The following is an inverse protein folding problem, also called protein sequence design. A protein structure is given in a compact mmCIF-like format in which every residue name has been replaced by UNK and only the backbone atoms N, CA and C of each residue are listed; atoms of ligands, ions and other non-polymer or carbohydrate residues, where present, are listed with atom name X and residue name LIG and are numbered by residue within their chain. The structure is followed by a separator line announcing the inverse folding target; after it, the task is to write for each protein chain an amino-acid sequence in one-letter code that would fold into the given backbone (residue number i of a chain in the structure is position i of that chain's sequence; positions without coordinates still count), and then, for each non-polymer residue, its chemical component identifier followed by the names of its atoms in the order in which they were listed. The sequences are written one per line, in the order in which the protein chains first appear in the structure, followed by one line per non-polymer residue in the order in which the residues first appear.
data_IF_064549703457
#
_entry.id   IF_064549703457
#
_cell.length_a   1.000
_cell.length_b   1.000
_cell.length_c   1.000
_cell.angle_alpha   90.00
_cell.angle_beta   90.00
_cell.angle_gamma   90.00
#
_symmetry.space_group_name_H-M   'P 1'
#
loop_
_entity.id
_entity.type
_entity.pdbx_description
1 polymer ?
#
# COMPACT_ATOMS: atom_id res chain seq x y z
N UNK A 1 59.62 -24.68 -30.12
CA UNK A 1 58.49 -24.04 -29.16
C UNK A 1 57.94 -22.93 -30.18
N UNK A 2 58.80 -21.62 -30.16
CA UNK A 2 58.55 -20.75 -30.18
C UNK A 2 57.04 -20.62 -31.63
N UNK A 3 57.66 -20.98 -32.66
CA UNK A 3 56.24 -20.95 -34.07
C UNK A 3 55.27 -21.38 -33.64
N UNK A 4 54.77 -22.28 -32.38
CA UNK A 4 53.72 -22.74 -32.05
C UNK A 4 52.98 -21.90 -30.92
N UNK A 5 53.70 -21.05 -30.51
CA UNK A 5 53.44 -20.04 -29.24
C UNK A 5 52.71 -18.58 -29.96
N UNK A 6 53.18 -18.38 -31.15
CA UNK A 6 53.19 -17.55 -31.97
C UNK A 6 51.68 -18.12 -33.12
N UNK A 7 51.86 -19.10 -33.34
CA UNK A 7 50.45 -18.97 -34.00
C UNK A 7 49.41 -19.75 -32.92
N UNK A 8 49.53 -19.71 -31.84
CA UNK A 8 48.27 -19.68 -30.85
C UNK A 8 48.41 -18.47 -30.65
N UNK A 9 49.01 -17.76 -30.58
CA UNK A 9 48.60 -16.31 -29.88
C UNK A 9 47.87 -15.48 -30.99
N UNK A 10 48.28 -15.64 -32.52
CA UNK A 10 47.95 -14.93 -33.66
C UNK A 10 46.07 -15.83 -33.62
N UNK A 11 45.84 -17.40 -33.50
CA UNK A 11 44.69 -17.79 -33.38
C UNK A 11 43.78 -17.00 -32.38
N UNK A 12 44.40 -16.95 -30.99
CA UNK A 12 43.53 -15.94 -30.07
C UNK A 12 42.94 -14.59 -30.37
N UNK A 13 44.07 -14.35 -31.15
CA UNK A 13 44.08 -12.88 -31.52
C UNK A 13 42.49 -12.32 -32.31
N UNK A 14 42.98 -13.35 -33.03
CA UNK A 14 42.12 -13.52 -34.21
C UNK A 14 40.85 -14.13 -34.20
N UNK A 15 40.43 -14.84 -33.03
CA UNK A 15 39.53 -15.12 -32.36
C UNK A 15 38.29 -14.35 -31.17
N UNK A 16 39.41 -13.32 -30.35
CA UNK A 16 38.98 -12.62 -30.04
C UNK A 16 38.46 -11.58 -30.70
N UNK A 17 38.96 -11.10 -31.52
CA UNK A 17 39.07 -9.64 -32.79
C UNK A 17 37.51 -9.94 -33.11
N UNK A 18 37.41 -11.32 -33.69
CA UNK A 18 36.06 -11.65 -34.82
C UNK A 18 35.10 -11.78 -33.80
N UNK A 19 35.45 -12.24 -32.72
CA UNK A 19 33.78 -11.99 -31.47
C UNK A 19 33.36 -10.70 -31.27
N UNK A 20 34.62 -9.88 -30.52
CA UNK A 20 34.25 -8.47 -30.32
C UNK A 20 33.82 -7.91 -31.61
N UNK A 21 33.77 -7.87 -33.00
CA UNK A 21 33.46 -7.30 -33.66
C UNK A 21 32.03 -7.78 -34.44
N UNK A 22 31.73 -9.17 -34.30
CA UNK A 22 30.56 -9.96 -34.29
C UNK A 22 29.28 -9.79 -33.15
N UNK A 23 29.71 -9.33 -31.58
CA UNK A 23 29.30 -8.69 -30.93
C UNK A 23 28.98 -6.81 -31.01
N UNK A 24 30.10 -6.52 -31.99
CA UNK A 24 29.60 -4.95 -31.95
C UNK A 24 28.12 -4.28 -33.00
N UNK A 25 28.67 -5.52 -34.10
CA UNK A 25 27.31 -5.74 -35.43
C UNK A 25 26.26 -6.02 -34.50
N UNK A 26 25.79 -7.11 -33.43
CA UNK A 26 25.17 -7.61 -32.70
C UNK A 26 24.27 -6.37 -32.19
N UNK A 27 24.96 -5.04 -31.14
CA UNK A 27 24.87 -4.42 -30.84
C UNK A 27 24.41 -3.04 -31.61
N UNK A 28 25.28 -2.84 -32.77
CA UNK A 28 24.32 -1.64 -34.29
C UNK A 28 23.39 -2.35 -34.55
N UNK A 29 22.55 -3.69 -34.34
CA UNK A 29 21.38 -4.27 -34.52
C UNK A 29 20.16 -3.93 -33.75
N UNK A 30 20.89 -3.81 -32.68
CA UNK A 30 19.79 -3.76 -31.48
C UNK A 30 18.50 -2.93 -31.98
N UNK A 31 17.01 -2.86 -31.31
CA UNK A 31 16.40 -1.93 -31.62
C UNK A 31 15.59 -2.23 -30.26
N UNK A 32 15.53 -0.89 -30.19
CA UNK A 32 14.75 -0.95 -28.12
C UNK A 32 13.38 -0.30 -28.63
N UNK A 33 12.47 -1.07 -27.91
CA UNK A 33 10.77 -0.52 -28.50
C UNK A 33 10.55 -0.82 -27.17
N UNK A 34 9.20 0.56 -26.96
CA UNK A 34 8.76 0.40 -25.83
C UNK A 34 7.68 -0.73 -26.56
N UNK A 35 7.49 -2.01 -25.42
CA UNK A 35 6.17 -2.68 -26.08
C UNK A 35 5.33 -2.98 -25.05
N UNK A 36 4.97 -2.15 -23.88
CA UNK A 36 4.03 -1.59 -22.85
C UNK A 36 4.35 -0.43 -21.75
N UNK A 37 3.86 -0.89 -20.50
CA UNK A 37 3.59 0.19 -19.56
C UNK A 37 5.09 0.32 -18.74
N UNK A 38 5.54 -1.42 -18.51
CA UNK A 38 6.43 -1.40 -17.80
C UNK A 38 7.75 -2.53 -18.59
N UNK A 39 7.86 -2.33 -19.55
CA UNK A 39 8.24 -3.55 -20.56
C UNK A 39 9.11 -2.80 -21.74
N UNK A 40 10.44 -3.14 -21.89
CA UNK A 40 11.35 -2.50 -22.93
C UNK A 40 11.59 -3.51 -23.59
N UNK A 41 11.30 -3.74 -24.87
CA UNK A 41 11.73 -4.86 -26.35
C UNK A 41 12.70 -4.56 -26.72
N UNK A 42 13.78 -5.35 -26.40
CA UNK A 42 14.98 -5.14 -26.93
C UNK A 42 15.08 -6.31 -28.36
N UNK A 43 15.34 -5.85 -29.80
CA UNK A 43 15.38 -7.39 -30.16
C UNK A 43 16.72 -7.19 -30.95
N UNK A 44 17.22 -8.53 -30.85
CA UNK A 44 18.48 -8.87 -31.18
C UNK A 44 18.34 -9.69 -32.33
N UNK A 45 18.95 -9.25 -33.48
CA UNK A 45 18.95 -9.90 -34.57
C UNK A 45 19.11 -11.33 -34.76
N UNK A 46 19.68 -12.54 -33.78
CA UNK A 46 19.75 -13.82 -33.50
C UNK A 46 19.74 -14.40 -32.51
N UNK A 47 19.31 -13.56 -31.30
CA UNK A 47 18.89 -13.93 -30.61
C UNK A 47 17.51 -13.58 -29.53
N UNK A 48 16.38 -13.16 -30.34
CA UNK A 48 15.19 -12.98 -30.24
C UNK A 48 15.06 -11.45 -29.42
N UNK A 49 13.79 -11.17 -29.02
CA UNK A 49 13.23 -10.81 -28.71
C UNK A 49 13.55 -10.66 -26.59
N UNK A 50 14.13 -9.87 -26.21
CA UNK A 50 14.80 -9.41 -24.81
C UNK A 50 13.84 -8.45 -24.19
N UNK A 51 12.65 -8.76 -23.21
CA UNK A 51 12.32 -8.09 -21.81
C UNK A 51 12.86 -7.75 -20.77
N UNK A 52 13.23 -6.67 -20.67
CA UNK A 52 13.72 -5.41 -19.78
C UNK A 52 12.51 -4.66 -19.11
N UNK A 53 12.24 -5.23 -17.83
CA UNK A 53 11.23 -4.07 -16.68
C UNK A 53 12.38 -3.00 -16.36
N UNK A 54 12.55 -1.71 -16.46
CA UNK A 54 13.85 -1.34 -15.96
C UNK A 54 13.40 -0.60 -14.18
N UNK A 55 13.65 -1.09 -13.60
CA UNK A 55 14.04 -1.48 -11.86
C UNK A 55 15.40 -1.83 -11.97
N UNK A 56 16.46 -1.45 -11.58
CA UNK A 56 16.73 -0.90 -10.01
C UNK A 56 17.29 0.22 -9.86
N UNK A 57 18.03 1.00 -10.72
CA UNK A 57 19.27 1.69 -10.84
C UNK A 57 19.01 3.16 -10.92
N UNK A 58 18.07 3.87 -11.60
CA UNK A 58 17.55 5.34 -11.80
C UNK A 58 17.00 6.04 -10.96
N UNK A 59 16.91 6.71 -10.44
CA UNK A 59 16.14 8.05 -9.83
C UNK A 59 14.95 8.36 -10.20
N UNK A 60 14.30 7.87 -11.81
CA UNK A 60 13.49 8.31 -12.19
C UNK A 60 12.31 7.79 -11.59
N UNK A 61 11.53 8.55 -12.43
CA UNK A 61 9.65 7.77 -12.02
C UNK A 61 9.36 7.57 -13.49
N UNK A 62 8.48 6.68 -13.45
CA UNK A 62 7.96 7.19 -14.89
C UNK A 62 6.78 7.87 -14.94
N UNK A 63 6.48 8.42 -16.09
CA UNK A 63 5.31 9.51 -16.12
C UNK A 63 3.72 8.94 -15.48
N UNK A 64 3.66 7.63 -16.41
CA UNK A 64 2.57 7.24 -16.83
C UNK A 64 2.54 6.76 -14.92
N UNK A 65 3.67 6.18 -14.23
CA UNK A 65 3.13 5.79 -12.82
C UNK A 65 3.13 7.02 -12.08
N UNK A 66 3.58 8.26 -12.23
CA UNK A 66 3.29 9.33 -11.44
C UNK A 66 2.26 9.75 -11.58
N UNK A 67 1.48 10.13 -12.66
CA UNK A 67 0.23 10.46 -13.23
C UNK A 67 -0.79 9.18 -12.17
N UNK A 68 -1.02 8.19 -12.33
CA UNK A 68 -1.64 7.00 -11.96
C UNK A 68 -1.63 7.12 -10.28
N UNK A 69 -0.55 7.45 -9.49
CA UNK A 69 0.01 7.88 -7.96
C UNK A 69 -0.89 8.91 -7.78
N UNK A 70 -0.94 10.12 -8.75
CA UNK A 70 -1.12 11.27 -8.63
C UNK A 70 -2.78 11.27 -8.24
N UNK A 71 -3.54 10.44 -9.56
CA UNK A 71 -4.86 10.52 -9.55
C UNK A 71 -5.14 9.70 -7.95
N UNK A 72 -4.67 8.30 -7.56
CA UNK A 72 -4.62 7.54 -6.93
C UNK A 72 -4.94 8.31 -5.46
N UNK A 73 -3.92 9.70 -5.35
CA UNK A 73 -3.62 10.39 -3.92
C UNK A 73 -4.97 11.34 -3.70
N UNK A 74 -5.23 12.20 -5.13
CA UNK A 74 -6.13 13.54 -4.91
C UNK A 74 -7.85 12.47 -4.91
N UNK A 75 -7.72 11.18 -5.30
CA UNK A 75 -8.93 10.62 -4.92
C UNK A 75 -9.56 10.23 -3.41
N UNK A 76 -8.16 10.09 -2.94
CA UNK A 76 -8.19 9.58 -1.26
C UNK A 76 -8.03 10.95 -0.36
N UNK A 77 -7.54 11.88 -1.31
CA UNK A 77 -7.30 13.30 -0.28
C UNK A 77 -8.79 13.69 -0.06
N UNK A 78 -9.71 13.11 -0.87
CA UNK A 78 -11.26 13.72 -0.45
C UNK A 78 -12.06 13.02 0.67
N UNK A 79 -11.57 12.01 0.88
CA UNK A 79 -11.67 10.98 2.42
C UNK A 79 -10.90 11.27 3.36
N UNK A 80 -9.28 11.33 2.99
CA UNK A 80 -8.57 11.01 4.08
C UNK A 80 -7.42 12.31 4.17
N UNK A 81 -6.63 12.38 4.87
CA UNK A 81 -5.40 13.65 5.10
C UNK A 81 -4.35 12.30 4.58
N UNK A 82 -4.14 12.62 3.34
CA UNK A 82 -2.41 11.90 2.65
C UNK A 82 -1.74 11.76 3.73
N UNK A 83 -1.52 12.68 4.38
CA UNK A 83 0.36 12.62 4.92
C UNK A 83 0.04 12.03 6.18
N UNK A 84 -1.40 11.85 6.88
CA UNK A 84 -1.48 11.25 8.10
C UNK A 84 -1.93 9.74 7.27
N UNK A 85 -2.50 9.47 6.53
CA UNK A 85 -2.77 8.20 5.64
C UNK A 85 -1.05 7.25 5.73
N UNK A 86 -0.02 8.04 5.13
CA UNK A 86 0.84 7.90 4.68
C UNK A 86 2.15 7.24 5.99
N UNK A 87 2.23 8.17 6.77
CA UNK A 87 2.19 8.01 8.06
C UNK A 87 2.20 7.31 8.92
N UNK A 88 0.86 6.50 9.05
CA UNK A 88 0.70 5.70 9.70
C UNK A 88 0.61 4.41 9.10
N UNK A 89 0.51 4.21 7.94
CA UNK A 89 1.00 3.53 6.91
C UNK A 89 2.41 3.07 6.52
N UNK A 90 3.41 3.58 7.32
CA UNK A 90 4.59 3.14 7.36
C UNK A 90 4.85 2.33 8.62
N UNK A 91 4.06 3.32 9.89
CA UNK A 91 4.54 3.12 11.26
C UNK A 91 4.00 1.93 11.36
N UNK A 92 2.68 1.20 10.92
CA UNK A 92 2.09 0.26 11.64
C UNK A 92 2.05 -0.67 10.20
N UNK A 93 2.16 -1.00 9.33
CA UNK A 93 2.70 -1.73 8.06
C UNK A 93 1.50 -2.15 7.51
N UNK A 94 0.68 -1.02 7.03
CA UNK A 94 -0.16 -1.01 6.30
C UNK A 94 -0.26 -0.41 4.84
N UNK A 95 -0.15 -1.91 4.37
CA UNK A 95 0.22 -2.51 2.65
C UNK A 95 -0.54 -2.00 1.92
N UNK A 96 -2.00 -1.83 2.11
CA UNK A 96 -2.93 -1.29 1.11
C UNK A 96 -4.15 -0.72 1.95
N UNK A 97 -4.48 0.49 1.29
CA UNK A 97 -5.08 1.50 1.30
C UNK A 97 -6.15 1.40 0.46
N UNK A 98 -7.30 1.14 0.22
CA UNK A 98 -8.63 1.29 -0.82
C UNK A 98 -10.02 1.75 -0.01
N UNK A 99 -10.78 1.08 -0.91
CA UNK A 99 -12.34 2.00 -0.82
C UNK A 99 -13.01 0.41 -0.94
N UNK A 100 -14.56 0.28 0.06
CA UNK A 100 -15.28 -0.72 -0.27
C UNK A 100 -15.60 -0.39 -2.01
N UNK A 101 -15.72 -1.28 -2.30
CA UNK A 101 -15.60 -1.52 -3.76
C UNK A 101 -14.31 -1.63 -4.68
N UNK A 102 -13.34 -1.78 -4.65
CA UNK A 102 -12.12 -1.65 -5.00
C UNK A 102 -11.52 -3.31 -5.52
N UNK A 103 -12.73 -4.02 -5.58
CA UNK A 103 -12.54 -5.33 -6.32
C UNK A 103 -12.95 -5.63 -7.73
N UNK A 104 -12.25 -6.13 -8.33
CA UNK A 104 -12.38 -6.08 -9.73
C UNK A 104 -14.05 -5.96 -10.64
N UNK A 105 -14.45 -6.76 -9.53
CA UNK A 105 -16.61 -6.67 -9.46
C UNK A 105 -16.82 -6.03 -9.57
N UNK A 106 -16.65 -4.43 -8.60
CA UNK A 106 -16.88 -3.48 -8.25
C UNK A 106 -18.52 -4.13 -7.47
N UNK A 107 -18.60 -4.87 -6.95
CA UNK A 107 -19.62 -5.42 -5.69
C UNK A 107 -19.04 -4.84 -4.51
N UNK A 108 -20.41 -4.30 -3.93
CA UNK A 108 -20.33 -3.73 -2.40
C UNK A 108 -20.52 -5.25 -1.60
N UNK A 109 -20.20 -4.96 -0.15
CA UNK A 109 -20.08 -5.64 0.90
C UNK A 109 -21.43 -4.80 1.55
N UNK A 110 -22.38 -5.33 2.43
CA UNK A 110 -23.41 -4.74 3.28
C UNK A 110 -22.73 -4.29 4.39
N UNK A 111 -22.23 -2.95 4.88
CA UNK A 111 -22.36 -2.81 6.36
C UNK A 111 -21.56 -2.32 7.30
N UNK A 112 -20.14 -2.01 6.63
CA UNK A 112 -19.14 -1.87 7.56
C UNK A 112 -18.63 -0.45 7.09
N UNK A 113 -18.47 0.76 8.07
CA UNK A 113 -18.03 1.53 7.91
C UNK A 113 -16.28 1.52 7.51
N UNK A 114 -15.73 0.65 7.88
CA UNK A 114 -14.65 0.44 7.39
C UNK A 114 -13.98 -1.25 8.05
N UNK A 115 -13.15 -2.05 7.51
CA UNK A 115 -12.42 -3.10 7.98
C UNK A 115 -10.81 -3.14 7.79
N UNK A 116 -10.53 -3.66 8.13
CA UNK A 116 -9.12 -4.43 8.20
C UNK A 116 -9.15 -5.69 7.37
N UNK A 117 -8.04 -6.44 6.91
CA UNK A 117 -7.48 -7.55 6.65
C UNK A 117 -6.03 -7.76 6.55
N UNK A 118 -5.47 -8.56 7.31
CA UNK A 118 -4.15 -9.51 7.05
C UNK A 118 -3.92 -9.20 6.05
N UNK A 119 -2.85 -9.01 4.97
CA UNK A 119 -2.11 -8.62 3.38
C UNK A 119 -1.71 -9.97 2.99
N UNK A 120 -2.02 -10.29 1.68
CA UNK A 120 -1.86 -11.47 1.85
C UNK A 120 -0.65 -11.16 0.62
N UNK A 121 0.09 -9.75 0.53
CA UNK A 121 1.35 -9.75 0.17
C UNK A 121 2.95 -10.58 0.44
N UNK A 122 3.47 -10.82 -0.05
CA UNK A 122 4.96 -11.57 0.02
C UNK A 122 5.41 -11.04 1.50
N UNK A 123 5.13 -9.39 1.60
CA UNK A 123 5.58 -8.31 2.63
C UNK A 123 4.74 -8.62 3.93
N UNK A 124 3.78 -9.07 4.06
CA UNK A 124 2.83 -9.15 5.17
C UNK A 124 2.14 -8.06 5.16
N UNK A 125 1.80 -8.12 6.52
CA UNK A 125 0.56 -6.09 6.55
C UNK A 125 -0.55 -6.22 6.77
N UNK A 126 -0.94 -5.21 6.51
CA UNK A 126 -2.48 -5.08 6.84
C UNK A 126 -2.94 -4.29 5.48
N UNK A 127 -4.31 -4.64 5.00
CA UNK A 127 -5.28 -3.83 4.35
C UNK A 127 -6.40 -2.79 4.75
N UNK A 128 -6.10 -1.94 4.68
CA UNK A 128 -7.58 -1.37 5.44
C UNK A 128 -8.63 -0.61 4.31
N UNK A 129 -9.68 -0.51 4.16
CA UNK A 129 -10.79 -0.32 3.45
C UNK A 129 -11.25 0.19 3.96
N UNK A 130 -11.96 1.90 3.04
CA UNK A 130 -12.56 2.82 4.23
C UNK A 130 -14.35 2.71 3.08
N UNK A 131 -15.37 2.97 3.56
CA UNK A 131 -16.36 3.00 2.74
C UNK A 131 -16.30 4.33 2.08
N UNK A 132 -16.84 4.80 0.94
CA UNK A 132 -17.13 6.16 0.55
C UNK A 132 -18.09 6.82 0.79
N UNK A 133 -19.01 6.32 0.91
CA UNK A 133 -20.49 6.80 0.84
C UNK A 133 -21.09 6.77 1.90
N UNK A 134 -20.42 7.18 2.80
CA UNK A 134 -20.71 7.22 4.41
C UNK A 134 -21.91 8.45 4.65
N UNK A 135 -22.83 8.13 5.08
CA UNK A 135 -23.49 9.59 5.85
C UNK A 135 -22.92 9.85 6.41
N UNK A 136 -21.70 11.05 6.52
CA UNK A 136 -20.73 11.35 7.57
C UNK A 136 -21.21 12.09 8.76
N UNK A 137 -22.66 13.04 8.52
CA UNK A 137 -23.23 13.69 9.56
C UNK A 137 -23.79 12.44 10.77
N UNK A 138 -24.58 11.74 9.78
CA UNK A 138 -25.34 10.55 10.93
C UNK A 138 -24.22 9.85 11.32
N UNK A 139 -22.91 9.17 10.96
CA UNK A 139 -22.25 8.38 11.57
C UNK A 139 -21.24 8.96 12.36
N UNK A 140 -21.08 10.26 12.32
CA UNK A 140 -20.18 11.30 13.23
C UNK A 140 -21.16 11.58 14.84
N UNK A 141 -22.25 11.81 14.69
CA UNK A 141 -23.26 11.54 15.90
C UNK A 141 -23.26 10.29 16.34
N UNK A 142 -23.28 8.96 15.64
CA UNK A 142 -23.15 7.90 16.52
C UNK A 142 -22.10 7.62 17.01
N UNK A 143 -20.98 7.75 16.44
CA UNK A 143 -19.29 7.37 16.92
C UNK A 143 -19.29 8.22 18.06
N UNK A 144 -19.81 9.66 17.99
CA UNK A 144 -19.82 10.63 19.52
C UNK A 144 -20.37 9.96 20.26
N UNK A 145 -21.62 9.49 20.43
CA UNK A 145 -22.28 9.29 21.31
C UNK A 145 -21.47 7.72 22.16
N UNK A 146 -20.99 6.82 20.66
CA UNK A 146 -20.44 5.31 21.60
C UNK A 146 -19.16 5.73 21.76
N UNK A 147 -18.49 6.40 21.67
CA UNK A 147 -16.73 6.62 22.20
C UNK A 147 -16.98 7.52 23.39
N UNK A 148 -17.96 8.71 23.49
CA UNK A 148 -17.91 9.59 24.26
C UNK A 148 -17.20 10.31 24.15
N UNK A 149 -16.93 10.95 22.87
CA UNK A 149 -16.24 11.91 22.63
C UNK A 149 -17.07 12.76 21.34
N UNK A 150 -16.82 13.97 21.24
CA UNK A 150 -17.02 14.62 19.64
C UNK A 150 -16.13 14.45 18.93
N UNK A 151 -16.99 13.76 17.41
CA UNK A 151 -16.28 13.68 16.67
C UNK A 151 -17.07 14.32 15.10
N UNK A 152 -16.75 15.25 14.73
CA UNK A 152 -17.09 15.80 13.84
C UNK A 152 -16.94 15.08 12.05
N UNK A 153 -17.79 15.89 11.31
CA UNK A 153 -18.45 14.80 10.20
C UNK A 153 -16.73 14.93 9.45
N UNK A 154 -16.04 15.77 9.64
CA UNK A 154 -15.01 15.83 8.70
C UNK A 154 -13.84 14.76 9.15
N UNK A 155 -14.10 14.18 10.51
CA UNK A 155 -13.06 13.50 11.60
C UNK A 155 -13.67 12.05 11.46
N UNK A 156 -14.49 11.81 10.42
CA UNK A 156 -15.04 10.28 10.41
C UNK A 156 -14.51 9.10 9.90
N UNK A 157 -14.19 9.80 8.70
CA UNK A 157 -12.55 8.91 8.17
C UNK A 157 -11.69 9.04 8.74
N UNK A 158 -10.74 9.98 9.32
CA UNK A 158 -9.37 9.96 10.30
C UNK A 158 -9.91 9.18 11.30
N UNK A 159 -10.77 8.98 12.03
CA UNK A 159 -11.11 8.45 12.96
C UNK A 159 -11.77 6.92 12.56
N UNK A 160 -12.02 6.26 11.70
CA UNK A 160 -12.05 5.38 11.54
C UNK A 160 -10.57 4.48 10.69
N UNK A 161 -10.31 5.53 10.31
CA UNK A 161 -8.69 4.59 9.42
C UNK A 161 -7.77 4.00 11.16
N UNK A 162 -7.90 5.34 11.57
CA UNK A 162 -6.99 4.91 13.15
C UNK A 162 -7.51 3.81 13.48
N UNK A 163 -8.98 3.54 14.14
CA UNK A 163 -9.53 2.63 14.66
C UNK A 163 -9.32 1.25 14.36
N UNK A 164 -8.93 1.39 12.29
CA UNK A 164 -8.43 0.00 12.01
C UNK A 164 -7.25 -0.19 11.99
N UNK A 165 -6.34 0.74 12.26
CA UNK A 165 -4.87 1.03 12.73
C UNK A 165 -4.80 0.69 13.92
N UNK A 166 -5.73 0.85 14.97
CA UNK A 166 -5.45 0.43 16.15
C UNK A 166 -5.95 -1.27 16.23
N UNK A 167 -6.30 -1.95 15.30
CA UNK A 167 -6.18 -3.39 15.12
C UNK A 167 -5.44 -4.24 15.14
N UNK A 168 -3.91 -3.15 14.53
CA UNK A 168 -2.61 -3.96 14.25
C UNK A 168 -2.17 -4.43 15.66
N UNK A 169 -1.21 -5.07 15.38
CA UNK A 169 -0.20 -5.72 16.32
C UNK A 169 0.74 -4.62 16.98
N UNK A 170 1.11 -3.82 15.79
CA UNK A 170 2.05 -2.78 16.20
C UNK A 170 1.17 -1.89 17.17
N UNK A 171 -0.01 -1.64 17.26
CA UNK A 171 -1.09 -0.62 17.85
C UNK A 171 -0.93 -1.29 19.53
N UNK A 172 -0.39 -2.56 19.89
CA UNK A 172 -0.32 -3.22 21.12
C UNK A 172 -1.83 -4.10 21.21
N UNK A 173 -2.55 -3.90 20.18
CA UNK A 173 -3.48 -5.06 20.05
C UNK A 173 -3.49 -6.53 20.23
N UNK A 174 -2.45 -6.82 21.62
CA UNK A 174 -2.38 -8.16 21.40
C UNK A 174 -3.75 -9.77 21.29
N UNK A 175 -4.37 -8.57 21.53
CA UNK A 175 -5.92 -10.21 21.95
C UNK A 175 -6.13 -10.36 20.19
N UNK A 176 -5.52 -9.78 19.11
CA UNK A 176 -6.22 -9.53 17.80
C UNK A 176 -6.28 -11.39 17.18
N UNK A 177 -5.24 -11.50 17.28
CA UNK A 177 -4.73 -13.06 16.51
C UNK A 177 -5.68 -13.78 18.06
N UNK A 178 -5.94 -13.55 19.40
CA UNK A 178 -6.52 -15.19 19.99
C UNK A 178 -8.02 -15.10 19.00
N UNK A 179 -8.47 -13.23 19.22
CA UNK A 179 -10.07 -13.51 18.76
C UNK A 179 -10.21 -14.14 17.00
N UNK A 180 -9.19 -13.80 16.28
CA UNK A 180 -9.33 -14.47 14.55
C UNK A 180 -8.86 -15.62 14.46
N UNK A 181 -8.15 -16.24 15.60
CA UNK A 181 -7.67 -17.74 15.19
C UNK A 181 -8.90 -18.40 15.89
N UNK A 182 -9.29 -18.28 17.05
CA UNK A 182 -10.48 -18.72 18.04
C UNK A 182 -11.90 -18.29 17.03
N UNK A 183 -11.78 -17.51 16.02
CA UNK A 183 -12.73 -17.33 15.16
C UNK A 183 -13.05 -18.30 14.31
N UNK A 184 -11.68 -18.55 13.39
CA UNK A 184 -11.62 -19.52 12.39
C UNK A 184 -11.61 -20.83 12.74
N UNK A 185 -11.45 -21.26 14.00
CA UNK A 185 -11.35 -22.53 14.08
C UNK A 185 -12.01 -23.08 14.89
N UNK A 186 -13.39 -22.17 15.26
CA UNK A 186 -14.24 -22.96 16.36
C UNK A 186 -15.71 -23.56 15.68
N UNK A 187 -15.88 -23.51 14.19
CA UNK A 187 -16.94 -23.60 13.79
C UNK A 187 -18.58 -23.06 14.21
N UNK A 188 -19.34 -23.86 13.79
CA UNK A 188 -20.68 -23.43 14.07
C UNK A 188 -21.31 -24.24 15.67
N UNK A 189 -20.12 -25.29 16.47
CA UNK A 189 -20.52 -26.17 17.17
C UNK A 189 -19.75 -25.17 18.90
N UNK A 190 -20.17 -23.56 19.14
CA UNK A 190 -19.77 -23.44 19.97
C UNK A 190 -21.11 -23.66 21.15
N UNK A 191 -19.99 -24.00 22.47
CA UNK A 191 -20.78 -23.91 23.67
C UNK A 191 -21.00 -22.47 23.82
N UNK A 192 -22.39 -21.94 24.51
CA UNK A 192 -22.94 -20.88 25.42
C UNK A 192 -21.63 -19.84 26.07
N UNK A 193 -20.65 -20.73 27.10
CA UNK A 193 -19.58 -19.77 27.75
C UNK A 193 -18.33 -19.82 26.32
N UNK A 194 -18.21 -20.52 25.00
CA UNK A 194 -17.29 -20.30 24.89
C UNK A 194 -17.44 -18.69 23.56
N UNK A 195 -19.09 -18.68 23.51
CA UNK A 195 -19.50 -17.51 22.70
C UNK A 195 -19.44 -16.31 23.52
N UNK A 196 -19.51 -16.23 24.63
CA UNK A 196 -19.46 -15.20 25.66
C UNK A 196 -17.76 -14.69 25.90
N UNK A 197 -17.21 -15.76 25.99
CA UNK A 197 -15.98 -15.73 26.37
C UNK A 197 -15.31 -14.55 24.75
N UNK A 198 -15.57 -14.97 24.01
CA UNK A 198 -15.44 -14.99 22.62
C UNK A 198 -15.86 -13.49 22.21
N UNK A 199 -17.33 -13.08 22.42
CA UNK A 199 -17.96 -11.32 22.56
C UNK A 199 -17.37 -10.92 23.75
N UNK A 200 -16.92 -11.11 24.62
CA UNK A 200 -16.08 -10.10 25.56
C UNK A 200 -14.57 -9.87 25.24
N UNK A 201 -13.86 -10.65 24.55
CA UNK A 201 -12.60 -10.81 23.89
C UNK A 201 -12.60 -9.78 22.88
N UNK A 202 -13.73 -9.91 22.06
CA UNK A 202 -14.29 -8.92 20.44
C UNK A 202 -14.37 -7.26 21.33
N UNK A 203 -15.19 -7.36 22.17
CA UNK A 203 -15.18 -5.90 23.16
C UNK A 203 -14.14 -5.70 23.43
N UNK A 204 -13.30 -6.15 24.16
CA UNK A 204 -11.76 -6.03 24.16
C UNK A 204 -10.88 -5.15 23.35
N UNK A 205 -11.32 -5.96 22.03
CA UNK A 205 -10.61 -5.76 20.97
C UNK A 205 -10.83 -4.10 20.40
N UNK A 206 -12.13 -3.92 20.01
CA UNK A 206 -12.91 -2.85 19.83
C UNK A 206 -12.61 -1.67 20.65
N UNK A 207 -12.62 -1.99 21.89
CA UNK A 207 -12.64 -0.76 23.27
C UNK A 207 -10.88 -0.26 23.19
N UNK A 208 -10.26 -1.34 22.87
CA UNK A 208 -8.42 -0.78 22.19
C UNK A 208 -8.23 0.42 21.19
N UNK A 209 -9.00 -0.73 19.99
CA UNK A 209 -8.88 0.20 18.62
C UNK A 209 -9.34 1.98 18.67
N UNK A 210 -10.72 2.02 19.37
CA UNK A 210 -11.32 2.83 19.66
C UNK A 210 -10.15 3.80 20.47
N UNK A 211 -9.89 3.46 21.82
CA UNK A 211 -9.06 4.14 22.99
C UNK A 211 -7.73 4.48 21.67
N UNK A 212 -7.07 3.85 21.20
CA UNK A 212 -6.33 4.19 19.99
C UNK A 212 -6.57 5.35 19.15
N UNK A 213 -7.63 5.47 18.60
CA UNK A 213 -8.39 5.71 17.22
C UNK A 213 -8.35 7.49 17.98
N UNK A 214 -9.24 7.49 19.11
CA UNK A 214 -9.27 8.69 20.07
C UNK A 214 -7.93 9.46 19.94
N UNK A 215 -6.90 8.54 20.57
CA UNK A 215 -5.87 9.30 21.30
C UNK A 215 -5.22 10.03 20.35
N UNK A 216 -4.81 9.24 18.78
CA UNK A 216 -3.98 9.65 17.74
C UNK A 216 -4.72 10.83 16.98
N UNK A 217 -6.42 11.02 16.88
CA UNK A 217 -7.33 11.86 16.38
C UNK A 217 -6.58 13.54 17.38
N UNK A 218 -6.91 13.36 18.42
CA UNK A 218 -6.24 14.14 19.52
C UNK A 218 -4.93 14.78 19.19
N UNK A 219 -4.13 13.91 18.79
CA UNK A 219 -2.78 14.60 18.59
C UNK A 219 -3.08 15.36 17.13
N UNK A 220 -3.31 14.89 15.91
CA UNK A 220 -3.61 14.99 14.88
C UNK A 220 -4.55 16.80 14.80
N UNK A 221 -5.71 16.47 15.69
CA UNK A 221 -6.54 17.66 16.13
C UNK A 221 -5.21 19.09 16.36
N UNK A 222 -4.55 18.67 17.47
CA UNK A 222 -3.52 19.17 18.42
C UNK A 222 -2.60 20.09 17.27
N UNK A 223 -1.95 19.26 16.15
CA UNK A 223 -1.03 19.44 14.93
C UNK A 223 -1.84 20.44 14.12
N UNK A 224 -2.89 20.55 13.75
CA UNK A 224 -3.65 20.80 12.84
C UNK A 224 -4.02 22.10 13.26
N UNK A 225 -5.00 22.16 14.53
CA UNK A 225 -4.84 23.87 14.92
C UNK A 225 -3.41 24.65 15.44
N UNK A 226 -1.97 23.59 15.54
CA UNK A 226 -0.68 24.58 15.21
C UNK A 226 -0.30 25.48 13.78
N UNK A 227 -0.80 24.45 13.22
CA UNK A 227 -0.46 25.03 11.63
C UNK A 227 -1.72 26.21 10.91
N UNK A 228 -2.78 26.24 11.36
CA UNK A 228 -3.84 27.04 11.34
C UNK A 228 -3.97 28.54 11.95
N UNK A 229 -3.10 28.64 12.68
CA UNK A 229 -2.17 29.89 13.30
C UNK A 229 -1.03 30.20 12.76
N UNK A 230 -0.52 29.80 12.16
CA UNK A 230 0.83 30.26 11.56
C UNK A 230 0.79 30.92 9.97
N UNK A 231 -0.83 30.87 9.31
CA UNK A 231 -0.85 31.69 8.39
C UNK A 231 -0.35 30.57 7.17
N UNK A 232 -1.75 30.06 6.89
CA UNK A 232 -1.96 29.21 5.81
C UNK A 232 -1.52 29.58 4.61
N UNK A 233 -0.10 28.95 4.31
CA UNK A 233 -0.05 28.72 2.50
C UNK A 233 -0.18 27.27 2.66
N UNK A 234 -1.46 26.98 1.89
CA UNK A 234 -2.09 26.12 1.29
C UNK A 234 -1.19 26.13 -0.01
N UNK A 235 -0.30 25.09 -0.46
CA UNK A 235 0.33 25.13 -1.65
C UNK A 235 -1.15 25.20 -2.65
N UNK A 236 -1.21 25.69 -3.18
CA UNK A 236 -2.47 25.81 -4.73
C UNK A 236 -1.75 25.26 -5.57
N UNK A 237 -2.29 24.02 -5.28
CA UNK A 237 -2.27 23.10 -6.73
C UNK A 237 -2.01 23.83 -8.40
N UNK A 238 -1.41 24.13 -8.86
CA UNK A 238 -1.15 24.32 -10.16
C UNK A 238 -2.59 23.91 -10.55
N UNK A 239 -3.60 24.68 -11.62
CA UNK A 239 -4.72 24.20 -12.52
C UNK A 239 -4.47 22.97 -13.19
#
# INVERSE_FOLDING_TARGET
MGQVVFLFLGSLAIGIGTGVFAFSLLLRGARAERAGPDRVRVRLPFLGDYFFSPGEKGRGLFVDDALTVREKLRFLSRFLDVDLALHYAREYDITYLGFEGDREDGSWSPGKLAFYVPSTTDAGGYSVFLNPDLDRAGVAEKLSREVGESISPDEVYPFLFLHEVGHTKKAGNQNFYAAVVNLALSGRMRSLRKRRELFALRRKIEEHADRFALRELRAWRRKSASFGERGGQTPSLPA
#
